data_IF_272596997108
#
_entry.id   IF_272596997108
#
_cell.length_a   1.000
_cell.length_b   1.000
_cell.length_c   1.000
_cell.angle_alpha   90.00
_cell.angle_beta   90.00
_cell.angle_gamma   90.00
#
_symmetry.space_group_name_H-M   'P 1'
#
loop_
_entity.id
_entity.type
_entity.pdbx_description
1 polymer ?
#
# COMPACT_ATOMS: atom_id res chain seq x y z
N UNK A 1 -5.17 52.82 -20.44
CA UNK A 1 -4.17 53.00 -19.60
C UNK A 1 -5.13 51.89 -17.95
N UNK A 2 -5.54 50.48 -17.80
CA UNK A 2 -5.96 49.40 -17.30
C UNK A 2 -5.80 48.37 -17.40
N UNK A 3 -4.59 47.57 -17.54
CA UNK A 3 -4.26 46.12 -17.92
C UNK A 3 -3.76 45.62 -16.75
N UNK A 4 -3.23 46.42 -15.62
CA UNK A 4 -2.40 45.63 -14.88
C UNK A 4 -3.23 45.05 -13.63
N UNK A 5 -4.31 45.10 -12.82
CA UNK A 5 -5.37 44.54 -12.24
C UNK A 5 -5.70 43.59 -12.50
N UNK A 6 -5.77 42.44 -13.60
CA UNK A 6 -5.31 40.84 -13.92
C UNK A 6 -5.17 40.33 -13.15
N UNK A 7 -3.87 40.63 -12.67
CA UNK A 7 -2.35 39.72 -12.57
C UNK A 7 -2.70 39.64 -10.69
N UNK A 8 -3.97 40.31 -9.81
CA UNK A 8 -3.45 39.92 -8.57
C UNK A 8 -4.90 39.43 -8.02
N UNK A 9 -5.43 38.11 -9.18
CA UNK A 9 -6.63 37.63 -8.46
C UNK A 9 -5.94 36.13 -8.68
N UNK A 10 -5.00 35.88 -9.04
CA UNK A 10 -4.62 33.98 -9.21
C UNK A 10 -3.73 33.95 -8.32
N UNK A 11 -4.14 33.19 -7.36
CA UNK A 11 -3.91 32.51 -6.29
C UNK A 11 -2.58 31.63 -6.52
N UNK A 12 -1.27 32.07 -6.97
CA UNK A 12 -0.31 31.48 -7.29
C UNK A 12 -0.03 29.91 -6.01
N UNK A 13 -0.71 28.53 -6.30
CA UNK A 13 -0.83 27.63 -5.22
C UNK A 13 -0.65 26.40 -6.03
N UNK A 14 0.42 26.36 -6.58
CA UNK A 14 0.43 25.30 -7.52
C UNK A 14 1.46 24.35 -7.73
N UNK A 15 2.72 24.49 -6.89
CA UNK A 15 3.96 24.32 -7.00
C UNK A 15 4.83 23.55 -5.66
N UNK A 16 3.62 23.35 -4.29
CA UNK A 16 4.93 22.50 -3.52
C UNK A 16 4.20 21.12 -3.26
N UNK A 17 2.41 21.41 -3.68
CA UNK A 17 1.88 19.95 -3.53
C UNK A 17 2.27 19.07 -4.22
N UNK A 18 2.63 19.80 -6.06
CA UNK A 18 2.79 18.64 -7.20
C UNK A 18 3.93 17.89 -6.75
N UNK A 19 4.86 19.04 -6.11
CA UNK A 19 6.04 18.31 -5.76
C UNK A 19 6.46 17.07 -4.55
N UNK A 20 5.20 17.36 -3.91
CA UNK A 20 5.49 16.25 -2.76
C UNK A 20 4.94 15.09 -3.22
N UNK A 21 3.95 15.28 -4.22
CA UNK A 21 3.66 14.21 -5.34
C UNK A 21 4.33 13.17 -5.90
N UNK A 22 5.21 13.82 -6.97
CA UNK A 22 6.48 13.50 -7.58
C UNK A 22 7.34 12.81 -6.93
N UNK A 23 7.84 12.78 -5.17
CA UNK A 23 8.66 12.04 -5.12
C UNK A 23 8.05 10.86 -4.13
N UNK A 24 6.65 10.76 -4.00
CA UNK A 24 6.27 9.41 -3.06
C UNK A 24 6.30 8.59 -4.65
N UNK A 25 5.48 8.88 -5.50
CA UNK A 25 5.51 7.97 -7.13
C UNK A 25 7.13 7.24 -7.30
N UNK A 26 8.34 7.50 -7.07
CA UNK A 26 9.12 7.03 -7.56
C UNK A 26 9.69 5.72 -6.13
N UNK A 27 8.91 6.10 -5.53
CA UNK A 27 8.84 5.31 -4.13
C UNK A 27 8.37 4.28 -4.39
N UNK A 28 7.19 4.43 -4.80
CA UNK A 28 5.82 3.16 -5.12
C UNK A 28 6.58 2.65 -6.31
N UNK A 29 7.10 3.13 -7.68
CA UNK A 29 7.73 2.38 -8.45
C UNK A 29 8.65 1.69 -8.36
N UNK A 30 9.89 1.84 -7.15
CA UNK A 30 10.94 1.01 -6.83
C UNK A 30 10.58 -0.14 -5.86
N UNK A 31 9.50 0.33 -5.04
CA UNK A 31 8.12 -0.78 -4.66
C UNK A 31 7.75 -2.13 -5.57
N UNK A 32 7.46 -1.59 -6.68
CA UNK A 32 6.99 -2.03 -7.56
C UNK A 32 8.33 -3.37 -7.94
N UNK A 33 9.10 -2.86 -8.39
CA UNK A 33 9.84 -3.28 -8.91
C UNK A 33 10.33 -4.18 -8.31
N UNK A 34 11.01 -4.00 -6.51
CA UNK A 34 11.43 -4.78 -5.97
C UNK A 34 10.42 -5.85 -5.76
N UNK A 35 9.22 -5.98 -5.53
CA UNK A 35 8.28 -6.96 -5.19
C UNK A 35 8.33 -8.07 -6.80
N UNK A 36 8.67 -7.08 -7.85
CA UNK A 36 8.00 -8.04 -9.34
C UNK A 36 9.24 -8.84 -9.21
N UNK A 37 10.81 -8.40 -8.66
CA UNK A 37 12.02 -8.94 -8.53
C UNK A 37 11.56 -9.93 -8.00
N UNK A 38 11.39 -9.89 -6.65
CA UNK A 38 11.20 -10.97 -5.48
C UNK A 38 9.93 -12.15 -6.39
N UNK A 39 9.41 -12.07 -7.16
CA UNK A 39 7.93 -13.08 -7.53
C UNK A 39 8.71 -13.86 -8.60
N UNK A 40 9.75 -12.91 -9.53
CA UNK A 40 10.69 -13.68 -10.36
C UNK A 40 11.57 -14.68 -9.93
N UNK A 41 12.05 -13.96 -8.30
CA UNK A 41 12.86 -14.88 -7.80
C UNK A 41 12.67 -16.40 -7.04
N UNK A 42 11.20 -16.05 -6.84
CA UNK A 42 10.57 -17.48 -5.98
C UNK A 42 9.93 -18.12 -7.10
N UNK A 43 10.01 -17.67 -8.44
CA UNK A 43 9.56 -18.85 -9.97
C UNK A 43 10.86 -19.35 -10.24
N UNK A 44 11.98 -19.00 -10.12
CA UNK A 44 13.40 -19.12 -10.35
C UNK A 44 13.30 -20.19 -9.55
N UNK A 45 13.64 -19.92 -8.35
CA UNK A 45 13.43 -20.94 -7.28
C UNK A 45 12.93 -22.82 -7.36
N UNK A 46 11.60 -21.77 -7.71
CA UNK A 46 10.72 -22.94 -7.80
C UNK A 46 11.01 -24.18 -9.30
N UNK A 47 11.38 -23.68 -10.31
CA UNK A 47 11.48 -24.10 -11.21
C UNK A 47 13.40 -24.82 -11.20
N UNK A 48 13.98 -24.06 -10.32
CA UNK A 48 15.60 -25.04 -10.49
C UNK A 48 15.30 -25.88 -9.15
N UNK A 49 14.15 -26.13 -8.06
CA UNK A 49 14.35 -26.98 -7.50
C UNK A 49 13.38 -27.95 -8.24
N UNK A 50 12.37 -28.11 -8.60
CA UNK A 50 11.73 -28.90 -9.82
C UNK A 50 13.00 -29.69 -10.70
N UNK A 51 13.95 -29.19 -11.52
CA UNK A 51 15.09 -29.68 -12.02
C UNK A 51 15.93 -30.08 -11.03
N UNK A 52 15.67 -30.19 -10.09
CA UNK A 52 16.94 -30.68 -9.07
C UNK A 52 16.08 -32.02 -8.69
N UNK A 53 15.01 -31.95 -8.91
CA UNK A 53 13.66 -33.06 -8.06
C UNK A 53 14.14 -34.11 -9.26
N UNK A 54 13.51 -33.73 -10.47
CA UNK A 54 13.84 -34.67 -11.52
C UNK A 54 14.92 -35.11 -11.78
N UNK A 55 16.22 -34.48 -12.12
CA UNK A 55 17.51 -35.03 -11.47
C UNK A 55 18.04 -35.91 -10.37
N UNK A 56 17.37 -35.88 -10.04
CA UNK A 56 17.60 -36.52 -8.30
C UNK A 56 16.69 -38.12 -8.47
N UNK A 57 15.77 -38.03 -9.01
CA UNK A 57 14.77 -39.16 -9.47
C UNK A 57 15.25 -39.48 -10.57
N UNK A 58 16.49 -39.53 -11.12
CA UNK A 58 17.42 -39.77 -12.23
C UNK A 58 18.74 -40.76 -11.52
N UNK A 59 18.43 -41.80 -10.76
CA UNK A 59 18.89 -42.56 -10.13
C UNK A 59 20.14 -43.13 -11.06
N UNK A 60 21.51 -42.67 -10.40
CA UNK A 60 23.09 -43.64 -10.43
C UNK A 60 23.45 -43.10 -11.60
N UNK A 61 23.23 -42.40 -12.77
CA UNK A 61 23.95 -42.48 -13.97
C UNK A 61 23.89 -41.03 -14.15
N UNK A 62 25.34 -40.79 -14.60
CA UNK A 62 25.96 -39.31 -14.83
C UNK A 62 25.00 -38.57 -15.82
N UNK A 63 24.60 -37.43 -15.21
CA UNK A 63 23.04 -36.63 -15.81
C UNK A 63 23.62 -36.13 -17.15
N UNK A 64 23.42 -36.33 -18.06
CA UNK A 64 24.08 -34.81 -19.71
C UNK A 64 23.24 -34.40 -20.28
N UNK A 65 21.97 -33.84 -18.97
CA UNK A 65 20.92 -33.64 -19.90
C UNK A 65 21.41 -32.39 -20.50
N UNK A 66 22.82 -31.27 -20.18
CA UNK A 66 23.07 -29.96 -20.41
C UNK A 66 23.70 -30.74 -21.48
N UNK A 67 23.95 -31.83 -22.19
CA UNK A 67 24.84 -31.98 -23.68
C UNK A 67 24.11 -32.02 -24.60
N UNK A 68 22.69 -32.47 -24.15
CA UNK A 68 21.26 -32.50 -24.77
C UNK A 68 20.43 -31.22 -24.82
N UNK A 69 20.29 -30.35 -24.56
CA UNK A 69 19.42 -29.27 -24.04
C UNK A 69 20.33 -28.19 -24.96
N UNK A 70 19.71 -28.14 -25.96
CA UNK A 70 20.03 -26.71 -26.68
C UNK A 70 20.35 -25.45 -26.19
N UNK A 71 20.96 -24.50 -25.33
CA UNK A 71 20.88 -23.39 -24.67
C UNK A 71 19.61 -22.57 -24.67
N UNK A 72 19.28 -22.65 -26.17
CA UNK A 72 18.27 -21.96 -26.65
C UNK A 72 16.70 -22.44 -26.51
N UNK A 73 16.61 -23.74 -25.79
CA UNK A 73 15.22 -24.64 -25.33
C UNK A 73 15.40 -24.80 -24.07
N UNK A 74 16.49 -24.11 -23.48
CA UNK A 74 16.14 -24.08 -21.89
C UNK A 74 14.80 -23.14 -21.68
N UNK A 75 13.57 -23.07 -20.68
CA UNK A 75 12.85 -22.29 -20.85
C UNK A 75 13.38 -21.11 -19.88
N UNK A 76 13.32 -19.88 -20.50
CA UNK A 76 13.65 -18.88 -20.11
C UNK A 76 13.19 -18.50 -18.24
N UNK A 77 14.02 -18.63 -17.48
CA UNK A 77 13.68 -18.95 -16.18
C UNK A 77 13.31 -17.44 -15.43
N UNK A 78 12.48 -16.50 -16.25
CA UNK A 78 12.19 -15.05 -15.99
C UNK A 78 11.03 -15.18 -16.22
N UNK A 79 9.76 -13.64 -16.07
CA UNK A 79 8.30 -13.59 -16.32
C UNK A 79 8.37 -13.61 -17.81
N UNK A 80 7.34 -14.10 -18.30
CA UNK A 80 6.76 -13.64 -19.41
C UNK A 80 6.77 -12.11 -19.35
N UNK A 81 6.72 -11.03 -20.20
CA UNK A 81 6.30 -9.69 -20.47
C UNK A 81 4.69 -9.56 -19.94
N UNK A 82 4.08 -10.60 -20.35
CA UNK A 82 2.60 -10.10 -20.13
C UNK A 82 1.96 -10.58 -18.45
N UNK A 83 2.98 -11.55 -17.62
CA UNK A 83 3.22 -12.03 -16.30
C UNK A 83 3.76 -10.57 -15.38
N UNK A 84 4.86 -10.62 -15.93
CA UNK A 84 5.24 -8.83 -15.16
C UNK A 84 4.16 -7.91 -15.58
N UNK A 85 3.63 -7.19 -16.36
CA UNK A 85 2.55 -5.94 -16.62
C UNK A 85 1.28 -6.39 -16.12
N UNK A 86 0.74 -7.98 -15.55
CA UNK A 86 -0.43 -8.05 -14.61
C UNK A 86 0.09 -7.86 -13.30
N UNK A 87 1.06 -8.02 -12.90
CA UNK A 87 1.51 -8.19 -11.93
C UNK A 87 1.98 -6.39 -11.51
N UNK A 88 2.39 -5.32 -12.37
CA UNK A 88 2.44 -3.91 -12.31
C UNK A 88 1.69 -3.41 -12.35
N UNK A 89 0.55 -3.61 -12.97
CA UNK A 89 -0.96 -2.99 -12.73
C UNK A 89 -1.75 -3.21 -11.49
N UNK A 90 -1.29 -4.63 -10.97
CA UNK A 90 -1.78 -5.18 -10.29
C UNK A 90 -1.08 -4.35 -8.35
N UNK A 91 -0.28 -4.15 -8.37
CA UNK A 91 0.96 -3.46 -7.32
C UNK A 91 0.18 -1.93 -7.80
N UNK A 92 0.31 -1.25 -8.89
CA UNK A 92 0.01 0.00 -9.04
C UNK A 92 -1.02 0.62 -8.07
N UNK A 93 -1.86 -0.22 -7.87
CA UNK A 93 -3.25 -0.06 -6.68
C UNK A 93 -2.45 0.12 -5.43
N UNK A 94 -1.51 -0.43 -4.93
CA UNK A 94 -1.26 -0.78 -3.47
C UNK A 94 -0.99 0.69 -3.17
N UNK A 95 -1.04 0.91 -2.09
CA UNK A 95 -0.19 2.51 -1.02
C UNK A 95 0.95 1.79 -0.08
N UNK A 96 2.00 2.61 -0.07
CA UNK A 96 3.48 2.27 0.87
C UNK A 96 3.21 1.38 2.07
N UNK A 97 2.46 1.84 3.00
CA UNK A 97 2.15 0.96 4.18
C UNK A 97 1.69 -0.23 3.96
N UNK A 98 1.00 -0.80 2.58
CA UNK A 98 0.41 -2.08 2.59
C UNK A 98 1.56 -2.85 1.98
N UNK A 99 2.82 -2.73 1.40
CA UNK A 99 3.20 -3.59 1.56
C UNK A 99 4.01 -4.18 2.05
N UNK A 100 4.35 -3.73 2.99
CA UNK A 100 4.69 -5.07 4.19
C UNK A 100 3.80 -6.36 4.73
N UNK A 101 2.60 -5.71 4.75
CA UNK A 101 1.69 -6.63 4.56
C UNK A 101 1.38 -7.61 3.93
N UNK A 102 1.49 -7.41 2.36
CA UNK A 102 1.34 -8.16 1.09
C UNK A 102 2.44 -9.04 1.07
N UNK A 103 3.53 -8.68 1.82
CA UNK A 103 5.07 -9.72 1.75
C UNK A 103 4.99 -10.60 2.27
N UNK A 104 4.57 -10.34 4.17
CA UNK A 104 4.22 -11.39 5.09
C UNK A 104 2.96 -12.12 4.55
N UNK A 105 2.31 -11.82 4.10
CA UNK A 105 1.11 -12.35 3.83
C UNK A 105 1.19 -13.56 2.55
N UNK A 106 1.86 -12.98 1.47
CA UNK A 106 1.95 -13.79 0.11
C UNK A 106 3.64 -14.58 0.94
N UNK A 107 4.33 -14.11 1.41
CA UNK A 107 5.47 -15.20 1.83
C UNK A 107 5.06 -16.34 3.13
N UNK A 108 4.00 -16.06 3.52
CA UNK A 108 3.38 -17.10 4.44
C UNK A 108 2.14 -18.13 3.36
N UNK A 109 2.16 -18.24 2.48
CA UNK A 109 1.44 -18.99 1.52
C UNK A 109 1.94 -19.58 0.34
N UNK A 110 2.82 -18.79 -0.02
CA UNK A 110 4.40 -19.45 -0.82
C UNK A 110 5.05 -21.02 -0.43
N UNK A 111 4.70 -21.53 0.97
CA UNK A 111 5.17 -22.15 1.17
C UNK A 111 4.66 -24.29 0.43
N UNK A 112 3.73 -23.84 -0.01
CA UNK A 112 3.40 -25.04 -0.57
C UNK A 112 2.69 -24.78 -1.65
N UNK A 113 3.68 -24.63 -2.85
CA UNK A 113 3.63 -24.50 -4.46
C UNK A 113 3.57 -25.79 -4.94
N UNK A 114 2.40 -25.79 -5.63
CA UNK A 114 2.76 -26.98 -6.72
C UNK A 114 2.77 -26.96 -8.64
N UNK A 115 2.83 -25.68 -8.83
CA UNK A 115 2.80 -24.62 -9.81
C UNK A 115 3.18 -23.40 -9.85
N UNK A 116 4.20 -23.21 -11.31
CA UNK A 116 4.53 -21.88 -11.58
C UNK A 116 3.70 -20.86 -11.59
N UNK A 117 2.24 -21.40 -12.04
CA UNK A 117 0.89 -20.62 -11.97
C UNK A 117 0.27 -20.38 -10.55
N UNK A 118 0.58 -21.06 -9.62
CA UNK A 118 -0.68 -21.45 -8.42
C UNK A 118 0.61 -20.13 -7.60
N UNK A 119 1.78 -19.69 -7.82
CA UNK A 119 2.68 -18.54 -7.67
C UNK A 119 1.47 -17.11 -7.42
N UNK A 120 1.81 -16.77 -9.23
CA UNK A 120 0.73 -15.56 -9.50
C UNK A 120 -1.04 -15.69 -8.91
N UNK A 121 -1.61 -16.99 -9.02
CA UNK A 121 -2.73 -16.68 -8.45
C UNK A 121 -2.75 -16.09 -6.89
N UNK A 122 -1.89 -16.87 -6.36
CA UNK A 122 -1.63 -16.50 -4.54
C UNK A 122 -1.03 -15.44 -4.44
N UNK A 123 -0.33 -14.89 -5.28
CA UNK A 123 0.46 -13.23 -5.13
C UNK A 123 -0.81 -12.32 -5.70
N UNK A 124 -1.57 -12.52 -6.88
CA UNK A 124 -2.57 -11.29 -7.07
C UNK A 124 -4.09 -11.87 -5.99
N UNK A 125 -4.18 -13.08 -5.08
CA UNK A 125 -5.26 -13.17 -4.32
C UNK A 125 -5.16 -12.43 -3.04
N UNK A 126 -3.23 -12.02 -3.12
CA UNK A 126 -3.21 -11.67 -1.72
C UNK A 126 -3.22 -9.70 -2.04
N UNK A 127 -2.58 -9.88 -3.23
CA UNK A 127 -3.06 -8.52 -3.70
C UNK A 127 -4.85 -7.68 -3.06
N UNK A 128 -5.26 -8.63 -3.62
CA UNK A 128 -6.86 -8.40 -3.84
C UNK A 128 -7.59 -8.43 -2.02
N UNK A 129 -6.82 -9.16 -1.49
CA UNK A 129 -7.09 -9.41 0.29
C UNK A 129 -6.65 -8.45 0.26
N UNK A 130 -5.47 -7.76 0.37
CA UNK A 130 -5.09 -6.19 1.16
C UNK A 130 -5.59 -5.11 0.69
N UNK A 131 -6.39 -4.98 -0.59
CA UNK A 131 -6.90 -4.22 -0.97
C UNK A 131 -8.53 -4.14 -0.86
N UNK A 132 -9.06 -5.28 0.03
CA UNK A 132 -10.30 -5.44 0.50
C UNK A 132 -10.13 -5.23 2.24
N UNK A 133 -8.81 -5.50 2.57
CA UNK A 133 -8.70 -5.23 3.66
C UNK A 133 -8.87 -3.64 4.28
N UNK A 134 -9.06 -2.59 3.34
CA UNK A 134 -8.96 -1.19 3.80
C UNK A 134 -9.83 -1.11 4.19
N UNK A 135 -10.34 -0.02 5.11
CA UNK A 135 -11.11 0.48 6.20
C UNK A 135 -11.87 1.60 4.74
N UNK A 136 -13.39 1.18 4.85
CA UNK A 136 -13.59 1.99 3.57
C UNK A 136 -13.80 3.71 4.45
N UNK A 137 -13.56 4.11 3.15
CA UNK A 137 -14.03 5.87 3.54
C UNK A 137 -15.02 6.10 3.87
N UNK A 138 -15.07 6.78 5.19
CA UNK A 138 -16.53 7.02 5.66
C UNK A 138 -17.60 7.73 4.95
N UNK A 139 -18.65 7.60 4.24
CA UNK A 139 -19.61 7.91 3.85
C UNK A 139 -20.03 9.20 4.43
N UNK A 140 -20.23 10.39 3.39
CA UNK A 140 -20.67 11.57 3.95
C UNK A 140 -22.39 11.46 5.15
N UNK A 141 -22.52 9.88 4.88
CA UNK A 141 -23.67 9.81 5.77
C UNK A 141 -23.61 9.01 6.84
N UNK A 142 -22.08 8.45 7.32
CA UNK A 142 -21.49 8.27 8.22
C UNK A 142 -21.14 9.18 9.08
N UNK A 143 -20.70 10.45 8.67
CA UNK A 143 -20.37 11.53 8.92
C UNK A 143 -21.62 12.39 9.70
N UNK A 144 -22.57 12.49 8.69
CA UNK A 144 -24.12 12.84 9.16
C UNK A 144 -24.37 12.40 10.44
N UNK A 145 -24.19 11.04 10.06
CA UNK A 145 -24.69 10.06 11.33
C UNK A 145 -23.66 10.37 12.88
N UNK A 146 -22.67 10.25 12.28
CA UNK A 146 -22.04 10.49 13.60
C UNK A 146 -22.42 12.45 14.01
N UNK A 147 -22.38 13.41 13.63
CA UNK A 147 -22.60 14.41 13.54
C UNK A 147 -24.09 14.68 14.59
N UNK A 148 -25.10 14.00 13.90
CA UNK A 148 -26.52 13.90 14.47
C UNK A 148 -26.44 12.87 16.08
N UNK A 149 -25.25 12.22 15.96
CA UNK A 149 -25.30 11.58 17.78
C UNK A 149 -24.00 12.23 18.17
N UNK A 150 -23.90 13.73 18.22
CA UNK A 150 -23.11 14.59 18.78
C UNK A 150 -21.73 13.86 19.13
N UNK A 151 -21.26 12.92 18.31
CA UNK A 151 -19.97 12.29 18.25
C UNK A 151 -18.83 13.78 18.16
N UNK A 152 -17.85 13.86 18.79
CA UNK A 152 -16.74 14.59 18.25
C UNK A 152 -16.12 14.31 16.77
N UNK A 153 -16.09 15.23 16.50
CA UNK A 153 -15.89 15.76 15.21
C UNK A 153 -14.62 15.07 14.92
N UNK A 154 -14.45 14.24 13.57
CA UNK A 154 -12.67 13.66 13.59
C UNK A 154 -11.50 14.85 13.41
N UNK A 155 -11.75 16.02 13.27
CA UNK A 155 -10.85 17.59 13.16
C UNK A 155 -11.13 17.96 14.37
N UNK A 156 -11.73 17.69 15.92
CA UNK A 156 -11.59 18.12 16.79
C UNK A 156 -10.67 17.75 17.12
N UNK A 157 -9.14 18.94 17.79
CA UNK A 157 -7.98 19.46 18.03
C UNK A 157 -8.80 18.78 19.53
N UNK A 158 -7.87 17.68 20.24
CA UNK A 158 -8.08 17.75 21.32
C UNK A 158 -7.41 18.77 22.44
N UNK A 159 -8.14 19.80 22.09
CA UNK A 159 -6.97 20.68 23.09
C UNK A 159 -7.40 20.39 24.77
N UNK A 160 -6.78 19.26 25.08
CA UNK A 160 -6.75 18.44 26.36
C UNK A 160 -5.52 18.91 26.64
N UNK A 161 -4.76 19.73 28.15
CA UNK A 161 -3.63 19.95 28.96
C UNK A 161 -3.94 18.82 29.16
N UNK A 162 -2.66 17.56 28.75
CA UNK A 162 -2.57 16.38 30.25
C UNK A 162 -1.79 17.19 31.66
N UNK A 163 -2.96 17.20 32.05
CA UNK A 163 -3.16 16.89 33.91
C UNK A 163 -3.40 15.86 33.92
N UNK A 164 -2.40 14.63 34.66
CA UNK A 164 -2.91 13.66 35.09
C UNK A 164 -4.16 13.56 36.07
N UNK A 165 -5.39 13.20 35.95
CA UNK A 165 -6.05 12.55 36.63
C UNK A 165 -6.84 13.06 37.97
N UNK A 166 -8.00 12.16 38.32
CA UNK A 166 -9.11 11.86 37.99
C UNK A 166 -10.20 12.25 38.74
N UNK A 167 -11.19 13.01 38.06
CA UNK A 167 -12.27 12.52 38.68
C UNK A 167 -13.29 13.28 37.30
N UNK A 168 -14.56 12.19 36.88
CA UNK A 168 -15.50 12.80 35.79
C UNK A 168 -15.79 13.70 35.52
N UNK A 169 -15.05 14.85 34.42
CA UNK A 169 -16.32 16.01 34.65
C UNK A 169 -16.59 16.17 33.21
N UNK A 170 -17.64 15.29 32.67
CA UNK A 170 -18.44 16.53 31.85
C UNK A 170 -18.32 17.35 31.66
N UNK A 171 -17.73 18.72 31.25
CA UNK A 171 -17.84 20.06 31.47
C UNK A 171 -18.97 20.25 30.58
N UNK A 172 -20.23 20.49 30.95
CA UNK A 172 -21.60 21.03 31.03
C UNK A 172 -21.19 22.51 30.52
N UNK A 173 -21.85 22.81 29.58
CA UNK A 173 -22.60 24.76 29.27
C UNK A 173 -22.90 25.85 29.47
N UNK A 174 -22.98 25.20 30.74
CA UNK A 174 -23.53 25.57 31.83
C UNK A 174 -22.93 27.03 32.15
N UNK A 175 -21.63 26.44 32.22
CA UNK A 175 -20.51 27.78 33.30
C UNK A 175 -20.30 29.04 32.12
N UNK A 176 -20.83 29.03 31.22
CA UNK A 176 -20.48 30.52 30.78
C UNK A 176 -20.86 31.99 31.33
N UNK A 177 -20.04 32.13 32.52
CA UNK A 177 -20.41 33.57 33.45
C UNK A 177 -20.18 34.54 32.13
N UNK A 178 -20.48 35.25 31.91
CA UNK A 178 -20.08 36.76 31.27
C UNK A 178 -19.64 37.97 32.66
N UNK A 179 -18.39 38.22 32.61
CA UNK A 179 -17.85 39.07 32.91
C UNK A 179 -18.56 40.61 32.90
N UNK A 180 -19.19 41.09 34.03
CA UNK A 180 -20.02 42.55 34.14
C UNK A 180 -18.66 43.38 34.02
N UNK A 181 -19.62 44.53 33.24
CA UNK A 181 -18.48 45.84 32.61
C UNK A 181 -18.25 46.74 33.12
N UNK A 182 -17.89 46.53 34.39
CA UNK A 182 -17.56 47.60 35.60
C UNK A 182 -16.31 48.00 35.75
N UNK A 183 -15.11 47.19 35.56
CA UNK A 183 -13.98 47.26 36.14
C UNK A 183 -13.22 48.23 34.15
N UNK A 184 -13.55 48.85 33.70
CA UNK A 184 -12.11 50.10 33.15
C UNK A 184 -12.68 51.56 33.67
N UNK A 185 -11.91 51.74 34.53
CA UNK A 185 -11.09 53.18 34.84
C UNK A 185 -11.12 53.94 34.02
#
# INVERSE_FOLDING_TARGET
>A
MLKWISDIASPRQDSVEDQRKKLGDTDDSLMIDLVVSEVEHQVTQFETNEERRKSHVSTGRPDYSWLVTDPNMRPKKWLTPEERSKLEEACERMKPDEWSTLMTTWKGRTKDIESRQQIFDIFLSCVQEVLAARPRQQSIGDVLRRYLRSESSMNSVDDSPRYSNPLGSTRSLADIHFRDFTDVV
#
